data_IF_833694320765
#
_entry.id   IF_833694320765
#
_cell.length_a   1.000
_cell.length_b   1.000
_cell.length_c   1.000
_cell.angle_alpha   90.00
_cell.angle_beta   90.00
_cell.angle_gamma   90.00
#
_symmetry.space_group_name_H-M   'P 1'
#
loop_
_entity.id
_entity.type
_entity.pdbx_description
1 polymer ?
#
# COMPACT_ATOMS: atom_id res chain seq x y z
N UNK A 1 25.12 7.37 1.46
CA UNK A 1 23.43 7.22 1.70
C UNK A 1 23.66 6.60 3.45
N UNK A 2 22.93 6.01 3.69
CA UNK A 2 22.61 5.21 5.10
C UNK A 2 21.00 4.93 4.80
N UNK A 3 20.88 3.44 5.69
CA UNK A 3 19.37 3.11 6.21
C UNK A 3 18.98 4.26 7.44
N UNK A 4 17.98 3.96 7.21
CA UNK A 4 17.46 4.50 8.60
C UNK A 4 17.12 3.17 9.59
N UNK A 5 17.58 3.87 10.81
CA UNK A 5 17.47 2.67 12.50
C UNK A 5 16.38 2.08 12.30
N UNK A 6 14.84 2.73 11.52
CA UNK A 6 13.80 2.12 11.90
C UNK A 6 13.36 1.21 10.53
N UNK A 7 13.71 1.39 9.65
CA UNK A 7 13.16 1.07 8.08
C UNK A 7 14.60 0.81 7.48
N UNK A 8 15.18 -0.20 7.36
CA UNK A 8 16.11 -0.58 6.28
C UNK A 8 16.00 -0.47 5.12
N UNK A 9 14.71 -0.65 4.18
CA UNK A 9 14.55 -0.49 3.19
C UNK A 9 14.30 1.92 2.72
N UNK A 10 14.04 1.99 3.78
CA UNK A 10 14.58 3.96 3.82
C UNK A 10 16.14 3.93 3.54
N UNK A 11 16.11 4.57 2.25
CA UNK A 11 18.23 5.22 2.31
C UNK A 11 17.28 6.65 2.18
N UNK A 12 18.35 7.28 3.39
CA UNK A 12 18.60 8.81 3.46
C UNK A 12 19.96 8.92 2.33
N UNK A 13 19.95 9.90 2.19
CA UNK A 13 21.23 11.28 1.77
C UNK A 13 21.64 11.73 3.38
N UNK A 14 22.91 11.43 3.48
CA UNK A 14 23.59 11.94 4.70
C UNK A 14 24.98 12.50 4.45
N UNK A 15 24.66 13.45 3.00
CA UNK A 15 26.22 14.29 2.56
C UNK A 15 25.32 16.05 2.34
N UNK A 16 25.95 16.36 1.28
CA UNK A 16 25.63 17.73 1.08
C UNK A 16 24.27 17.74 0.57
N UNK A 17 23.72 18.77 0.92
CA UNK A 17 21.92 19.49 0.75
C UNK A 17 21.56 19.56 -0.78
N UNK A 18 22.42 20.00 -1.63
CA UNK A 18 22.52 19.96 -3.00
C UNK A 18 22.28 18.56 -3.50
N UNK A 19 22.83 17.23 -3.04
CA UNK A 19 22.45 15.96 -3.62
C UNK A 19 21.54 15.19 -2.45
N UNK A 20 20.24 15.78 -2.04
CA UNK A 20 19.52 15.13 -1.02
C UNK A 20 18.48 13.95 -1.73
N UNK A 21 18.82 13.30 -1.29
CA UNK A 21 17.82 11.83 -1.65
C UNK A 21 16.85 11.13 -0.31
N UNK A 22 15.51 11.05 -0.24
CA UNK A 22 14.82 9.75 0.20
C UNK A 22 14.49 9.00 -0.53
N UNK A 23 15.01 7.60 -0.40
CA UNK A 23 14.47 6.45 -1.31
C UNK A 23 13.81 5.21 -0.27
N UNK A 24 12.36 5.08 -1.01
CA UNK A 24 11.95 3.56 -0.24
C UNK A 24 12.07 2.80 -1.36
N UNK A 25 12.84 1.54 -0.89
CA UNK A 25 13.08 0.59 -1.81
C UNK A 25 11.73 -0.76 -1.67
N UNK A 26 11.36 -1.14 -2.24
CA UNK A 26 10.24 -1.89 -2.43
C UNK A 26 10.73 -3.14 -3.24
N UNK A 27 9.94 -4.18 -3.42
CA UNK A 27 10.31 -5.48 -4.35
C UNK A 27 10.29 -5.11 -5.72
N UNK A 28 9.44 -4.17 -6.10
CA UNK A 28 8.77 -4.20 -7.55
C UNK A 28 8.91 -2.70 -7.69
N UNK A 29 8.80 -1.67 -7.07
CA UNK A 29 8.53 -0.29 -7.24
C UNK A 29 9.68 0.45 -6.19
N UNK A 30 10.19 1.30 -6.46
CA UNK A 30 10.88 2.17 -5.81
C UNK A 30 10.75 3.62 -6.53
N UNK A 31 9.58 4.16 -5.08
CA UNK A 31 9.43 5.25 -4.95
C UNK A 31 10.98 6.47 -4.02
N UNK A 32 11.07 7.68 -4.74
CA UNK A 32 12.66 8.82 -4.14
C UNK A 32 11.90 9.74 -4.13
N UNK A 33 12.36 10.92 -3.27
CA UNK A 33 12.02 12.11 -3.36
C UNK A 33 13.40 12.72 -3.50
N UNK A 34 13.73 13.83 -4.20
CA UNK A 34 15.10 13.42 -4.22
C UNK A 34 15.29 14.43 -5.65
N UNK A 35 16.41 15.36 -5.28
CA UNK A 35 17.10 16.21 -5.49
C UNK A 35 17.50 15.85 -7.34
N UNK A 36 17.71 16.41 -8.37
CA UNK A 36 18.59 16.52 -10.11
C UNK A 36 19.50 16.09 -9.35
N UNK A 37 20.28 16.87 -8.57
CA UNK A 37 22.05 16.04 -8.82
C UNK A 37 22.40 14.40 -7.97
N UNK A 38 21.42 14.28 -6.72
CA UNK A 38 21.46 13.01 -6.55
C UNK A 38 20.80 11.82 -8.31
N UNK A 39 20.11 12.57 -8.70
CA UNK A 39 19.72 11.39 -9.66
C UNK A 39 20.45 10.77 -10.55
N UNK A 40 21.85 11.70 -10.84
CA UNK A 40 22.56 11.31 -12.18
C UNK A 40 23.97 10.17 -11.28
N UNK A 41 23.32 9.68 -9.87
CA UNK A 41 24.63 8.91 -8.99
C UNK A 41 23.70 7.64 -9.20
N UNK A 42 22.76 7.43 -9.85
CA UNK A 42 22.23 5.74 -10.07
C UNK A 42 21.66 5.94 -11.16
N UNK A 43 22.59 4.58 -11.94
CA UNK A 43 22.47 3.67 -13.41
C UNK A 43 21.09 3.04 -12.90
N UNK A 44 20.03 3.37 -12.98
CA UNK A 44 18.69 2.99 -12.74
C UNK A 44 18.20 2.90 -14.23
N UNK A 45 16.61 1.97 -14.28
CA UNK A 45 15.52 2.24 -15.50
C UNK A 45 15.07 3.70 -15.19
N UNK A 46 14.57 4.09 -16.74
CA UNK A 46 13.99 4.98 -16.92
C UNK A 46 13.10 5.39 -15.83
N UNK A 47 13.62 6.84 -15.16
CA UNK A 47 12.62 7.05 -14.52
C UNK A 47 11.60 8.18 -14.27
N UNK A 48 9.94 7.75 -14.07
CA UNK A 48 9.00 8.37 -14.19
C UNK A 48 8.91 9.21 -13.15
N UNK A 49 8.44 10.60 -13.17
CA UNK A 49 8.86 11.98 -12.66
C UNK A 49 6.94 12.53 -12.32
N UNK A 50 6.48 12.09 -11.05
CA UNK A 50 5.06 12.62 -10.79
C UNK A 50 4.63 14.38 -10.69
N UNK A 51 4.02 14.69 -11.87
CA UNK A 51 3.60 16.08 -12.06
C UNK A 51 1.96 16.54 -11.94
N UNK A 52 1.72 17.52 -11.79
CA UNK A 52 0.14 17.69 -11.75
C UNK A 52 -0.54 17.47 -13.65
N UNK A 53 0.59 17.39 -14.07
CA UNK A 53 -0.17 16.77 -15.60
C UNK A 53 0.29 14.97 -15.53
N UNK A 54 1.26 14.63 -15.06
CA UNK A 54 1.89 13.10 -15.25
C UNK A 54 1.32 12.47 -13.47
N UNK A 55 0.60 11.57 -13.75
CA UNK A 55 0.55 10.12 -12.26
C UNK A 55 1.13 9.24 -12.36
N UNK A 56 1.48 8.90 -11.83
CA UNK A 56 2.19 7.85 -11.32
C UNK A 56 1.86 6.52 -11.26
N UNK A 57 2.02 5.16 -11.50
CA UNK A 57 1.27 3.83 -11.22
C UNK A 57 2.73 3.24 -10.16
N UNK A 58 2.20 3.39 -9.15
CA UNK A 58 3.07 2.35 -7.94
C UNK A 58 2.62 1.09 -7.16
N UNK A 59 2.66 -0.05 -7.31
CA UNK A 59 2.35 -0.44 -6.15
C UNK A 59 0.59 -1.33 -6.29
N UNK A 60 0.14 -1.38 -7.47
CA UNK A 60 -1.13 -1.03 -7.86
C UNK A 60 -1.90 0.11 -7.28
N UNK A 61 -1.64 1.25 -7.40
CA UNK A 61 -2.43 2.22 -6.82
C UNK A 61 -1.30 3.34 -7.75
N UNK A 62 -2.37 4.55 -7.57
CA UNK A 62 -1.70 5.32 -8.76
C UNK A 62 -1.86 6.76 -7.79
N UNK A 63 -0.57 6.78 -8.06
CA UNK A 63 0.03 8.62 -7.11
C UNK A 63 -0.18 9.67 -8.14
N UNK A 64 -0.99 10.67 -7.61
CA UNK A 64 -1.52 11.60 -8.64
C UNK A 64 -1.15 13.03 -7.42
N UNK A 65 -0.65 13.87 -8.12
CA UNK A 65 -0.25 15.42 -7.30
C UNK A 65 -1.30 16.70 -7.89
N UNK A 66 -1.63 17.09 -6.36
CA UNK A 66 -3.00 17.93 -6.50
C UNK A 66 -2.28 18.99 -5.40
N UNK A 67 -2.15 20.41 -6.43
CA UNK A 67 -1.30 21.47 -5.31
C UNK A 67 -0.21 20.67 -5.07
N UNK A 68 -0.15 21.04 -3.51
CA UNK A 68 1.06 20.29 -3.05
C UNK A 68 1.02 19.00 -2.46
N UNK A 69 -0.01 18.53 -2.40
CA UNK A 69 -0.43 17.27 -1.98
C UNK A 69 -0.36 15.91 -3.21
N UNK A 70 0.53 15.29 -2.95
CA UNK A 70 0.28 13.37 -3.18
C UNK A 70 -0.88 12.90 -2.75
N UNK A 71 -1.58 12.45 -3.78
CA UNK A 71 -2.52 11.69 -3.06
C UNK A 71 -2.23 9.91 -3.32
N UNK A 72 -2.54 8.87 -2.96
CA UNK A 72 -2.35 7.94 -2.94
C UNK A 72 -3.92 6.88 -3.33
N UNK A 73 -4.09 6.67 -4.38
CA UNK A 73 -5.55 5.97 -4.83
C UNK A 73 -5.60 4.33 -5.37
N UNK A 74 -5.99 4.04 -4.70
CA UNK A 74 -6.09 2.16 -4.69
C UNK A 74 -6.98 1.91 -6.23
N UNK A 75 -6.86 0.93 -7.39
CA UNK A 75 -7.82 0.70 -8.38
C UNK A 75 -8.48 0.16 -7.95
N UNK A 76 -9.80 1.09 -7.57
CA UNK A 76 -11.04 0.48 -7.41
C UNK A 76 -11.72 -0.76 -6.50
N UNK A 77 -10.29 -1.36 -6.23
CA UNK A 77 -10.76 -2.61 -5.31
C UNK A 77 -11.57 -2.76 -4.01
N UNK A 78 -11.54 -1.26 -3.05
CA UNK A 78 -12.33 -1.16 -2.32
C UNK A 78 -13.92 -1.25 -2.74
N UNK A 79 -14.32 -0.92 -3.92
CA UNK A 79 -15.47 -0.44 -4.65
C UNK A 79 -16.14 -2.48 -4.55
N UNK A 80 -15.12 -3.11 -4.74
CA UNK A 80 -15.63 -4.82 -4.50
C UNK A 80 -15.55 -5.18 -2.91
N UNK A 81 -15.30 -4.38 -1.75
CA UNK A 81 -15.60 -4.73 -0.59
C UNK A 81 -17.51 -4.92 -0.23
N UNK A 82 -17.99 -6.23 0.15
CA UNK A 82 -19.05 -6.14 0.65
C UNK A 82 -19.44 -6.54 1.94
N UNK A 83 -20.03 -6.18 2.80
CA UNK A 83 -20.57 -6.59 3.70
C UNK A 83 -21.07 -8.04 3.90
N UNK A 84 -20.74 -9.25 4.75
CA UNK A 84 -21.33 -10.35 4.54
C UNK A 84 -22.50 -10.45 5.32
N UNK A 85 -22.97 -11.16 4.55
CA UNK A 85 -24.58 -11.24 5.23
C UNK A 85 -24.63 -12.55 6.30
N UNK A 86 -24.68 -12.36 7.51
CA UNK A 86 -24.35 -13.30 8.63
C UNK A 86 -25.60 -14.88 8.23
N UNK A 87 -26.42 -14.73 7.93
CA UNK A 87 -27.83 -15.37 7.15
C UNK A 87 -27.50 -16.27 6.21
N UNK A 88 -26.46 -15.26 5.40
CA UNK A 88 -26.84 -16.24 3.74
C UNK A 88 -25.88 -17.65 4.18
N UNK A 89 -26.85 -18.42 3.17
CA UNK A 89 -25.88 -19.70 2.81
C UNK A 89 -24.31 -19.82 2.27
N UNK A 90 -24.71 -18.99 1.78
CA UNK A 90 -22.90 -18.74 1.20
C UNK A 90 -21.62 -17.83 2.23
N UNK A 91 -22.52 -17.51 3.25
CA UNK A 91 -21.36 -16.52 3.98
C UNK A 91 -19.93 -17.36 4.12
N UNK A 92 -19.60 -18.43 4.47
CA UNK A 92 -17.87 -18.84 4.21
C UNK A 92 -17.46 -18.43 3.40
N UNK A 93 -17.85 -18.72 2.11
CA UNK A 93 -17.61 -18.42 0.48
C UNK A 93 -16.91 -16.78 0.88
N UNK A 94 -18.02 -16.03 1.50
CA UNK A 94 -17.85 -14.47 1.04
C UNK A 94 -16.79 -14.32 2.29
N UNK A 95 -16.81 -14.46 3.18
CA UNK A 95 -15.71 -14.87 4.50
C UNK A 95 -14.36 -14.26 3.70
N UNK A 96 -14.12 -15.48 2.80
CA UNK A 96 -12.98 -16.00 2.17
C UNK A 96 -12.49 -15.12 1.10
N UNK A 97 -13.81 -14.61 0.26
CA UNK A 97 -13.50 -13.63 -0.38
C UNK A 97 -13.24 -11.71 -0.26
N UNK A 98 -14.01 -11.70 0.96
CA UNK A 98 -13.75 -10.64 1.64
C UNK A 98 -12.32 -10.37 2.25
N UNK A 99 -11.90 -11.97 2.94
CA UNK A 99 -10.92 -11.15 3.62
C UNK A 99 -9.58 -11.32 2.46
N UNK A 100 -9.86 -12.09 1.66
CA UNK A 100 -8.49 -11.96 0.51
C UNK A 100 -8.71 -10.46 -0.02
N UNK A 101 -9.68 -9.87 -0.39
CA UNK A 101 -10.16 -8.53 -1.31
C UNK A 101 -9.73 -7.36 0.21
N UNK A 102 -10.16 -7.44 1.45
CA UNK A 102 -9.11 -6.86 2.51
C UNK A 102 -8.18 -7.17 2.46
N UNK A 103 -7.13 -7.84 2.73
CA UNK A 103 -5.75 -8.23 3.49
C UNK A 103 -4.97 -7.25 1.95
N UNK A 104 -5.66 -7.32 0.59
CA UNK A 104 -4.92 -6.51 -0.31
C UNK A 104 -5.11 -5.39 -0.27
N UNK A 105 -5.71 -4.79 0.00
CA UNK A 105 -5.87 -3.24 0.21
C UNK A 105 -5.36 -2.80 1.32
N UNK A 106 -5.17 -3.69 2.49
CA UNK A 106 -4.82 -3.30 3.29
C UNK A 106 -3.18 -3.11 3.74
N UNK A 107 -2.35 -4.34 2.46
CA UNK A 107 -0.92 -4.18 2.51
C UNK A 107 -0.78 -3.36 1.48
N UNK A 108 -1.36 -2.77 0.96
CA UNK A 108 -1.45 -1.32 -0.26
C UNK A 108 -1.03 0.00 0.88
N UNK A 109 -2.49 0.21 0.97
CA UNK A 109 -2.86 1.32 1.55
C UNK A 109 -3.11 1.41 3.42
N UNK A 110 -3.23 0.26 4.13
CA UNK A 110 -3.47 0.29 5.48
C UNK A 110 -2.99 -0.72 5.91
N UNK A 111 -1.74 -0.61 6.87
CA UNK A 111 -0.62 -1.43 7.26
C UNK A 111 -1.46 -1.84 8.29
N UNK A 112 -1.99 -0.91 9.09
CA UNK A 112 -2.92 -1.08 10.31
C UNK A 112 -4.05 -2.40 10.75
N UNK A 113 -4.54 -2.40 8.98
CA UNK A 113 -5.40 -3.28 8.72
C UNK A 113 -4.90 -4.59 8.88
N UNK A 114 -3.69 -4.88 8.59
CA UNK A 114 -2.81 -6.04 7.57
C UNK A 114 -2.53 -6.86 8.62
N UNK A 115 -2.78 -6.74 10.37
CA UNK A 115 -2.71 -7.73 10.94
C UNK A 115 -3.90 -8.23 11.29
N UNK A 116 -4.88 -7.75 11.31
CA UNK A 116 -6.43 -8.30 12.23
C UNK A 116 -6.55 -8.79 10.94
N UNK A 117 -6.22 -8.31 9.14
CA UNK A 117 -6.54 -9.43 7.88
C UNK A 117 -5.57 -11.05 8.05
N UNK A 118 -4.50 -10.76 8.62
CA UNK A 118 -3.79 -11.86 7.94
C UNK A 118 -4.04 -12.98 9.28
N UNK A 119 -4.82 -12.49 10.41
CA UNK A 119 -5.36 -13.23 11.80
C UNK A 119 -6.55 -13.45 11.04
N UNK A 120 -7.51 -12.67 10.24
CA UNK A 120 -8.61 -13.85 9.96
C UNK A 120 -8.21 -14.78 9.03
N UNK A 121 -7.41 -14.61 7.87
CA UNK A 121 -6.73 -15.30 7.02
C UNK A 121 -6.26 -17.32 7.50
N UNK A 122 -6.41 -17.32 9.04
CA UNK A 122 -6.00 -18.27 9.47
C UNK A 122 -7.12 -18.96 10.15
N UNK A 123 -8.16 -18.60 9.73
CA UNK A 123 -9.58 -19.03 10.04
C UNK A 123 -10.03 -19.94 9.29
N UNK A 124 -10.36 -21.54 9.43
CA UNK A 124 -10.56 -22.05 8.47
C UNK A 124 -12.22 -22.64 8.33
N UNK A 125 -12.71 -22.21 9.64
CA UNK A 125 -14.12 -22.70 9.64
C UNK A 125 -14.94 -21.22 11.04
N UNK A 126 -14.92 -20.20 9.64
CA UNK A 126 -15.14 -19.08 10.31
C UNK A 126 -16.49 -19.16 11.45
N UNK A 127 -16.58 -18.85 12.73
CA UNK A 127 -17.73 -18.41 13.67
C UNK A 127 -18.23 -17.20 13.45
N UNK A 128 -19.81 -17.05 14.13
CA UNK A 128 -20.94 -15.64 14.20
C UNK A 128 -19.91 -14.61 14.49
N UNK A 129 -18.74 -14.92 15.33
CA UNK A 129 -18.32 -13.72 15.94
C UNK A 129 -16.79 -12.80 14.61
N UNK A 130 -16.30 -13.91 13.91
CA UNK A 130 -15.32 -14.31 12.61
C UNK A 130 -16.24 -13.26 11.51
N UNK A 131 -17.50 -13.62 11.40
CA UNK A 131 -17.89 -12.93 10.31
C UNK A 131 -18.48 -11.15 10.93
N UNK A 132 -18.55 -11.06 11.94
CA UNK A 132 -18.48 -9.57 12.75
C UNK A 132 -17.81 -8.86 13.00
N UNK A 133 -16.44 -9.22 13.32
CA UNK A 133 -15.38 -8.85 13.12
C UNK A 133 -14.33 -8.49 12.16
N UNK A 134 -14.52 -8.89 10.27
CA UNK A 134 -14.44 -8.70 9.63
C UNK A 134 -14.85 -7.84 9.07
N UNK A 135 -16.35 -7.96 8.97
CA UNK A 135 -17.28 -7.07 8.63
C UNK A 135 -16.80 -5.48 9.58
N UNK A 136 -16.37 -5.47 10.51
CA UNK A 136 -15.87 -4.34 11.57
C UNK A 136 -14.49 -3.95 11.15
N UNK A 137 -13.69 -4.47 10.16
CA UNK A 137 -12.44 -4.09 9.78
C UNK A 137 -12.53 -3.82 8.74
N UNK A 138 -13.68 -4.17 7.54
CA UNK A 138 -13.90 -3.52 6.45
C UNK A 138 -14.46 -2.73 5.72
N UNK A 139 -15.00 -1.97 6.96
CA UNK A 139 -15.61 -0.37 7.22
C UNK A 139 -14.16 0.67 7.46
#
# INVERSE_FOLDING_TARGET
MATLTYDPCLLITNGRREAFGIVGLQTDDTLAIRTPAFSTNFRAKPKERLSKEVSLEFNGCTLTLRGDTILLTQKGQSAKIEIINLKAANRAQKYIEQRARGAYIASICQPKASFDLSAAAQIQQPKDTEYVKLNRRLQ
#
